data_IF_648555498287
#
_entry.id   IF_648555498287
#
_cell.length_a   1.000
_cell.length_b   1.000
_cell.length_c   1.000
_cell.angle_alpha   90.00
_cell.angle_beta   90.00
_cell.angle_gamma   90.00
#
_symmetry.space_group_name_H-M   'P 1'
#
loop_
_entity.id
_entity.type
_entity.pdbx_description
1 polymer ?
#
# COMPACT_ATOMS: atom_id res chain seq x y z
N UNK A 1 20.79 -5.25 3.98
CA UNK A 1 19.51 -6.18 3.54
C UNK A 1 18.64 -5.40 4.50
N UNK A 2 17.47 -5.22 3.91
CA UNK A 2 16.71 -4.41 4.55
C UNK A 2 15.81 -5.23 6.61
N UNK A 3 16.57 -6.77 6.19
CA UNK A 3 15.88 -7.68 7.54
C UNK A 3 17.27 -7.47 8.68
N UNK A 4 18.40 -6.50 8.17
CA UNK A 4 19.43 -6.36 9.23
C UNK A 4 19.74 -5.27 9.99
N UNK A 5 18.32 -4.49 9.72
CA UNK A 5 18.09 -3.46 10.04
C UNK A 5 16.98 -3.02 10.98
N UNK A 6 17.54 -3.34 12.69
CA UNK A 6 16.16 -3.87 13.65
C UNK A 6 14.68 -2.58 13.06
N UNK A 7 15.23 -1.42 12.89
CA UNK A 7 13.91 -0.17 12.46
C UNK A 7 13.31 -0.79 11.45
N UNK A 8 13.95 -1.81 10.13
CA UNK A 8 13.46 -1.97 9.06
C UNK A 8 12.23 -3.26 9.43
N UNK A 9 13.03 -4.41 9.93
CA UNK A 9 12.48 -5.79 10.67
C UNK A 9 11.41 -5.55 11.61
N UNK A 10 11.45 -4.42 12.36
CA UNK A 10 10.21 -3.45 13.13
C UNK A 10 9.28 -3.72 12.65
N UNK A 11 9.18 -2.29 11.48
CA UNK A 11 8.46 -2.14 10.29
C UNK A 11 7.59 -3.31 10.12
N UNK A 12 7.97 -4.07 9.91
CA UNK A 12 7.41 -5.59 9.20
C UNK A 12 6.87 -6.56 10.06
N UNK A 13 7.00 -6.01 11.20
CA UNK A 13 6.50 -6.67 12.21
C UNK A 13 5.27 -6.09 12.56
N UNK A 14 5.30 -4.94 13.20
CA UNK A 14 4.13 -4.30 13.42
C UNK A 14 3.28 -4.13 12.76
N UNK A 15 3.67 -3.87 11.25
CA UNK A 15 2.37 -4.34 10.43
C UNK A 15 1.57 -5.32 10.52
N UNK A 16 2.23 -6.37 10.40
CA UNK A 16 1.50 -7.80 10.76
C UNK A 16 1.07 -8.00 12.06
N UNK A 17 1.70 -7.46 12.91
CA UNK A 17 1.09 -7.53 14.45
C UNK A 17 -0.86 -6.66 14.64
N UNK A 18 -0.23 -5.70 13.63
CA UNK A 18 -1.97 -4.27 14.18
C UNK A 18 -2.72 -5.28 13.08
N UNK A 19 -2.70 -5.86 11.93
CA UNK A 19 -3.54 -6.02 11.10
C UNK A 19 -3.33 -7.11 9.94
N UNK A 20 -2.54 -8.24 10.96
CA UNK A 20 -2.74 -9.87 10.61
C UNK A 20 -2.64 -10.09 9.13
N UNK A 21 -3.21 -10.77 8.34
CA UNK A 21 -3.70 -11.02 7.33
C UNK A 21 -3.88 -10.47 6.25
N UNK A 22 -4.74 -8.98 7.04
CA UNK A 22 -4.97 -8.24 6.04
C UNK A 22 -3.92 -7.03 4.92
N UNK A 23 -4.58 -5.86 4.59
CA UNK A 23 -3.98 -5.20 3.14
C UNK A 23 -2.72 -4.55 3.74
N UNK A 24 -2.78 -4.32 5.10
CA UNK A 24 -1.96 -3.41 5.78
C UNK A 24 -0.95 -4.09 6.12
N UNK A 25 -1.43 -5.52 6.81
CA UNK A 25 -0.26 -6.12 7.21
C UNK A 25 0.86 -6.60 6.43
N UNK A 26 0.48 -6.53 4.95
CA UNK A 26 1.83 -7.08 4.18
C UNK A 26 2.71 -5.87 4.13
N UNK A 27 3.91 -6.43 3.92
CA UNK A 27 5.32 -5.59 3.86
C UNK A 27 5.16 -5.08 2.41
N UNK A 28 5.18 -3.55 2.22
CA UNK A 28 4.49 -2.91 0.87
C UNK A 28 5.85 -3.02 -0.07
N UNK A 29 6.83 -3.20 0.53
CA UNK A 29 8.58 -3.54 -0.59
C UNK A 29 8.66 -4.62 -0.92
N UNK A 30 7.29 -5.77 -0.39
CA UNK A 30 7.71 -7.10 -0.65
C UNK A 30 8.69 -7.92 0.51
N UNK A 31 8.64 -9.17 0.30
CA UNK A 31 9.71 -9.82 1.24
C UNK A 31 10.77 -10.76 0.55
N UNK A 32 11.75 -11.29 0.95
CA UNK A 32 13.09 -11.93 -0.13
C UNK A 32 12.35 -13.09 -0.35
N UNK A 33 10.86 -13.70 0.18
CA UNK A 33 10.30 -14.76 -1.02
C UNK A 33 9.44 -14.19 -1.74
N UNK A 34 8.88 -13.16 -1.52
CA UNK A 34 8.00 -12.41 -2.91
C UNK A 34 8.49 -12.19 -4.00
N UNK A 35 9.63 -11.28 -3.78
CA UNK A 35 9.94 -10.66 -4.81
C UNK A 35 10.79 -11.75 -6.04
N UNK A 36 11.43 -12.72 -5.51
CA UNK A 36 11.82 -13.75 -6.57
C UNK A 36 10.56 -14.50 -6.88
N UNK A 37 9.34 -14.35 -6.34
CA UNK A 37 8.39 -15.15 -7.16
C UNK A 37 8.17 -14.60 -7.99
N UNK A 38 7.61 -13.19 -7.96
CA UNK A 38 6.79 -11.98 -9.27
C UNK A 38 7.58 -12.60 -10.36
N UNK A 39 6.70 -12.84 -11.68
CA UNK A 39 6.93 -12.92 -12.70
C UNK A 39 6.14 -11.60 -13.70
N UNK A 40 7.10 -11.22 -14.67
CA UNK A 40 6.70 -10.45 -15.44
C UNK A 40 5.53 -9.97 -15.94
N UNK A 41 4.58 -11.77 -16.38
CA UNK A 41 2.75 -11.53 -16.35
C UNK A 41 2.37 -11.04 -15.03
N UNK A 42 2.54 -11.42 -14.32
CA UNK A 42 2.24 -10.47 -13.10
C UNK A 42 2.02 -9.25 -12.98
N UNK A 43 3.17 -8.56 -13.31
CA UNK A 43 3.49 -7.01 -13.61
C UNK A 43 2.65 -6.32 -14.63
N UNK A 44 2.33 -7.06 -15.49
CA UNK A 44 1.77 -6.98 -16.85
C UNK A 44 -0.13 -6.54 -16.38
N UNK A 45 -0.49 -7.95 -15.99
CA UNK A 45 -1.63 -7.98 -15.24
C UNK A 45 -2.09 -7.22 -14.46
N UNK A 46 -1.18 -6.64 -13.11
CA UNK A 46 -1.74 -5.76 -12.62
C UNK A 46 -1.53 -4.52 -13.22
N UNK A 47 -0.79 -4.06 -14.11
CA UNK A 47 -0.99 -2.33 -14.77
C UNK A 47 -2.25 -2.57 -15.53
N UNK A 48 -2.53 -3.85 -16.30
CA UNK A 48 -4.23 -3.96 -17.18
C UNK A 48 -5.25 -3.89 -15.92
N UNK A 49 -4.63 -4.41 -15.12
CA UNK A 49 -6.35 -4.60 -13.76
C UNK A 49 -5.95 -2.90 -13.28
N UNK A 50 -5.09 -2.52 -12.69
CA UNK A 50 -5.26 -1.69 -11.94
C UNK A 50 -5.01 0.02 -12.79
N UNK A 51 -3.83 0.35 -13.68
CA UNK A 51 -4.02 1.13 -14.35
C UNK A 51 -5.06 1.90 -15.23
N UNK A 52 -6.31 1.84 -15.33
CA UNK A 52 -7.21 2.34 -16.25
C UNK A 52 -8.08 3.88 -15.77
N UNK A 53 -8.62 4.14 -16.75
CA UNK A 53 -9.24 6.16 -16.42
C UNK A 53 -10.18 5.70 -15.44
N UNK A 54 -11.16 4.62 -15.11
CA UNK A 54 -11.39 4.56 -14.30
C UNK A 54 -11.29 3.95 -12.93
N UNK A 55 -10.16 3.78 -12.52
CA UNK A 55 -9.87 4.07 -11.38
C UNK A 55 -8.48 4.80 -11.22
N UNK A 56 -8.29 5.84 -11.67
CA UNK A 56 -7.84 6.82 -11.59
C UNK A 56 -8.04 8.22 -11.59
N UNK A 57 -7.56 9.28 -10.71
CA UNK A 57 -7.95 10.66 -10.81
C UNK A 57 -6.81 11.53 -11.42
N UNK A 58 -7.76 12.97 -12.78
CA UNK A 58 -6.34 13.39 -13.02
C UNK A 58 -6.79 15.20 -12.47
N UNK A 59 -5.79 15.28 -11.88
CA UNK A 59 -5.58 16.49 -11.20
C UNK A 59 -4.88 17.50 -11.61
N UNK A 60 -5.49 19.19 -12.08
CA UNK A 60 -4.89 20.28 -12.78
C UNK A 60 -4.99 20.78 -11.45
N UNK A 61 -3.71 21.80 -11.34
CA UNK A 61 -3.62 22.80 -10.24
C UNK A 61 -2.44 23.86 -10.93
N UNK A 62 -3.33 25.38 -10.63
CA UNK A 62 -2.48 26.55 -11.03
C UNK A 62 -3.37 27.34 -11.57
N UNK A 63 -2.35 28.38 -12.44
CA UNK A 63 -3.42 29.17 -13.72
C UNK A 63 -3.62 28.38 -15.04
N UNK A 64 -4.98 27.84 -14.46
CA UNK A 64 -5.63 26.78 -15.87
C UNK A 64 -7.00 26.55 -15.90
N UNK A 65 -8.02 27.03 -16.81
CA UNK A 65 -9.08 27.05 -16.70
C UNK A 65 -10.14 25.61 -16.38
N UNK A 66 -11.01 25.58 -16.67
CA UNK A 66 -11.73 24.15 -16.53
C UNK A 66 -11.85 23.54 -18.07
N UNK A 67 -11.55 24.71 -19.23
CA UNK A 67 -12.21 24.59 -20.41
C UNK A 67 -10.62 23.93 -20.87
N UNK A 68 -9.95 24.75 -20.74
CA UNK A 68 -7.95 23.93 -20.93
C UNK A 68 -7.93 23.03 -20.25
N UNK A 69 -7.81 22.61 -19.18
CA UNK A 69 -7.94 21.24 -18.56
C UNK A 69 -8.93 20.01 -18.99
N UNK A 70 -10.06 20.12 -19.71
CA UNK A 70 -10.47 19.72 -20.56
C UNK A 70 -10.37 19.03 -21.45
N UNK A 71 -9.78 20.08 -22.04
CA UNK A 71 -8.74 20.12 -23.74
C UNK A 71 -7.69 19.65 -23.25
N UNK A 72 -6.69 19.46 -22.30
CA UNK A 72 -5.46 19.09 -22.31
C UNK A 72 -5.96 17.10 -21.67
N UNK A 73 -7.07 17.13 -20.94
CA UNK A 73 -7.44 15.55 -20.76
C UNK A 73 -7.95 14.77 -21.84
N UNK A 74 -8.52 15.45 -22.85
CA UNK A 74 -9.16 14.87 -24.10
C UNK A 74 -8.22 14.48 -24.72
N UNK A 75 -6.89 15.24 -24.87
CA UNK A 75 -5.47 15.14 -25.77
C UNK A 75 -4.66 14.88 -25.58
N UNK A 76 -4.40 13.81 -24.17
CA UNK A 76 -3.35 12.90 -23.84
C UNK A 76 -4.03 11.80 -23.68
N UNK A 77 -4.93 11.97 -22.56
CA UNK A 77 -5.93 10.57 -22.77
C UNK A 77 -7.14 10.05 -22.99
N UNK A 78 -7.92 10.99 -24.16
CA UNK A 78 -8.96 10.86 -24.88
C UNK A 78 -9.08 9.61 -25.63
N UNK A 79 -7.51 8.50 -25.77
CA UNK A 79 -8.25 7.41 -26.13
C UNK A 79 -7.71 5.97 -25.04
N UNK A 80 -7.26 6.75 -23.87
CA UNK A 80 -7.23 5.80 -22.69
C UNK A 80 -8.60 5.01 -22.39
N UNK A 81 -8.50 3.48 -22.56
CA UNK A 81 -9.74 3.10 -22.06
C UNK A 81 -9.91 2.36 -20.71
N UNK A 82 -11.26 2.37 -20.70
CA UNK A 82 -11.94 1.65 -19.05
C UNK A 82 -11.56 0.47 -19.48
N UNK A 83 -11.34 -0.86 -17.88
CA UNK A 83 -10.70 -1.99 -17.79
C UNK A 83 -11.39 -2.13 -16.69
N UNK A 84 -11.95 -3.78 -16.81
CA UNK A 84 -12.47 -3.67 -15.44
C UNK A 84 -11.71 -4.07 -14.32
N UNK A 85 -12.46 -3.08 -13.43
CA UNK A 85 -11.76 -2.93 -11.83
C UNK A 85 -12.53 -3.53 -11.57
N UNK A 86 -11.66 -4.89 -10.41
CA UNK A 86 -12.15 -5.57 -9.46
C UNK A 86 -12.05 -4.92 -8.29
N UNK A 87 -12.97 -4.42 -8.00
CA UNK A 87 -13.79 -3.47 -6.58
C UNK A 87 -12.65 -4.94 -5.56
N UNK A 88 -11.96 -4.36 -5.01
CA UNK A 88 -11.23 -5.59 -3.98
C UNK A 88 -12.05 -4.70 -2.96
N UNK A 89 -12.70 -5.69 -1.98
CA UNK A 89 -13.39 -5.53 -0.86
C UNK A 89 -12.12 -5.33 0.24
N UNK A 90 -11.63 -4.03 0.78
CA UNK A 90 -10.61 -3.71 1.55
C UNK A 90 -11.59 -4.44 3.25
N UNK A 91 -10.80 -6.06 3.11
CA UNK A 91 -11.21 -6.55 4.53
C UNK A 91 -10.80 -5.51 5.86
N UNK A 92 -11.79 -4.72 6.45
CA UNK A 92 -11.43 -3.56 7.12
C UNK A 92 -10.47 -4.54 8.00
N UNK A 93 -9.37 -3.99 9.20
CA UNK A 93 -8.51 -4.44 9.93
C UNK A 93 -9.12 -5.03 11.14
N UNK A 94 -8.52 -6.49 11.42
CA UNK A 94 -9.40 -7.40 12.13
C UNK A 94 -10.20 -6.89 13.77
N UNK A 95 -11.14 -6.71 13.39
CA UNK A 95 -11.89 -6.40 14.67
C UNK A 95 -11.40 -7.01 16.18
N UNK A 96 -10.46 -8.13 15.90
CA UNK A 96 -10.17 -8.40 17.15
C UNK A 96 -8.43 -8.11 17.39
N UNK A 97 -8.06 -6.85 16.61
CA UNK A 97 -6.97 -6.50 17.40
C UNK A 97 -6.54 -6.47 19.04
N UNK A 98 -5.57 -7.00 19.71
CA UNK A 98 -5.46 -6.84 21.22
C UNK A 98 -3.82 -6.74 21.61
N UNK A 99 -3.54 -5.47 22.25
CA UNK A 99 -2.17 -5.35 22.73
C UNK A 99 -1.59 -7.01 23.20
N UNK A 100 0.13 -7.16 22.54
CA UNK A 100 0.61 -7.61 22.15
C UNK A 100 1.88 -7.75 22.14
N UNK A 101 2.88 -8.05 23.39
CA UNK A 101 4.31 -7.77 23.09
C UNK A 101 4.99 -8.25 22.34
N UNK A 102 5.51 -8.64 21.56
CA UNK A 102 6.47 -8.38 20.91
C UNK A 102 7.86 -8.50 20.76
N UNK A 103 8.68 -9.57 20.95
CA UNK A 103 10.50 -9.50 20.60
C UNK A 103 10.68 -10.24 19.71
N UNK A 104 11.55 -9.54 19.09
CA UNK A 104 12.15 -10.10 18.07
C UNK A 104 13.64 -10.44 18.73
N UNK A 105 14.62 -11.27 18.71
CA UNK A 105 15.80 -10.99 19.30
C UNK A 105 16.75 -10.90 17.94
N UNK A 106 17.43 -9.79 18.09
CA UNK A 106 18.39 -9.50 16.92
C UNK A 106 19.78 -9.52 17.61
N UNK A 107 20.31 -10.31 18.23
CA UNK A 107 21.40 -10.32 18.46
C UNK A 107 23.25 -9.84 18.47
N UNK A 108 22.90 -9.77 17.46
CA UNK A 108 24.33 -9.33 16.33
C UNK A 108 23.82 -7.75 16.19
N UNK A 109 22.80 -6.98 16.36
CA UNK A 109 22.27 -5.40 16.04
C UNK A 109 22.72 -4.66 17.66
N UNK A 110 23.69 -3.62 16.90
CA UNK A 110 24.33 -2.75 18.01
C UNK A 110 23.27 -1.61 18.26
N UNK A 111 21.77 -1.71 18.26
CA UNK A 111 20.89 -0.44 18.38
C UNK A 111 19.67 -1.59 18.44
N UNK A 112 18.93 -1.36 19.66
CA UNK A 112 17.33 -1.72 19.60
C UNK A 112 16.36 -1.09 18.49
N UNK A 113 15.53 -1.51 18.37
CA UNK A 113 13.94 -0.49 17.71
C UNK A 113 12.68 -1.27 18.73
N UNK A 114 12.30 -0.17 19.23
CA UNK A 114 10.73 -0.26 20.71
C UNK A 114 9.67 0.46 19.73
N UNK A 115 8.57 -0.31 19.37
CA UNK A 115 7.52 0.43 18.88
C UNK A 115 6.66 0.19 19.22
N UNK A 116 5.47 1.15 19.74
CA UNK A 116 4.02 0.92 20.32
C UNK A 116 3.05 2.23 19.06
N UNK A 117 2.40 0.40 18.79
CA UNK A 117 1.39 0.91 17.56
C UNK A 117 0.08 0.25 17.91
N UNK A 118 -1.57 0.86 17.24
CA UNK A 118 -2.64 0.41 17.48
C UNK A 118 -3.16 0.70 15.92
N UNK A 119 -4.28 0.09 15.93
CA UNK A 119 -5.01 0.20 14.67
C UNK A 119 -5.04 1.61 14.51
N UNK A 120 -4.92 2.34 13.20
CA UNK A 120 -5.37 3.24 12.68
C UNK A 120 -7.00 3.66 13.00
N UNK A 121 -7.20 5.10 12.90
CA UNK A 121 -8.65 5.50 12.77
C UNK A 121 -8.87 5.89 11.93
N UNK A 122 -10.34 5.20 11.19
CA UNK A 122 -10.80 5.44 10.05
C UNK A 122 -10.70 6.74 9.47
N UNK A 123 -10.32 6.95 7.66
CA UNK A 123 -10.97 8.22 7.33
C UNK A 123 -12.35 8.72 7.32
N UNK A 124 -13.49 8.05 7.48
CA UNK A 124 -14.62 8.49 7.71
C UNK A 124 -15.07 8.31 9.21
N UNK A 125 -14.50 8.40 10.28
CA UNK A 125 -14.64 8.48 11.56
C UNK A 125 -15.29 10.02 11.68
N UNK A 126 -16.02 10.03 12.88
CA UNK A 126 -16.09 11.47 13.13
C UNK A 126 -15.24 11.78 14.52
N UNK A 127 -14.40 10.72 14.97
CA UNK A 127 -13.31 11.12 15.58
C UNK A 127 -11.99 11.33 15.02
#
# INVERSE_FOLDING_TARGET
>A
MALQQPSSLASYVVGRAVYGDGEYGHAAGGTPESLPAIQRADIVKFYQSYYCPNNAALIFSGNVTLEQGKAYAQKFFGEWKASEVSSRSVNPSPANWKPTDLVVDMAEAGQASVNLAKPAIKRDSAD
#
